data_IF_830219870294
#
_entry.id   IF_830219870294
#
_cell.length_a   1.000
_cell.length_b   1.000
_cell.length_c   1.000
_cell.angle_alpha   90.00
_cell.angle_beta   90.00
_cell.angle_gamma   90.00
#
_symmetry.space_group_name_H-M   'P 1'
#
loop_
_entity.id
_entity.type
_entity.pdbx_description
1 polymer ?
#
# COMPACT_ATOMS: atom_id res chain seq x y z
N UNK A 1 60.85 -29.51 -18.85
CA UNK A 1 59.64 -28.07 -18.19
C UNK A 1 58.89 -27.39 -18.35
N UNK A 2 57.98 -27.80 -18.28
CA UNK A 2 56.48 -27.02 -19.00
C UNK A 2 56.44 -25.94 -17.46
N UNK A 3 57.09 -24.11 -17.99
CA UNK A 3 56.96 -23.55 -16.80
C UNK A 3 55.29 -23.02 -16.82
N UNK A 4 55.67 -22.61 -15.16
CA UNK A 4 54.25 -22.45 -14.76
C UNK A 4 53.67 -20.88 -15.66
N UNK A 5 52.71 -20.58 -15.46
CA UNK A 5 52.00 -19.62 -16.15
C UNK A 5 50.46 -19.74 -15.84
N UNK A 6 49.73 -20.07 -15.00
CA UNK A 6 48.95 -20.14 -14.20
C UNK A 6 48.40 -18.43 -14.25
N UNK A 7 47.89 -17.95 -15.00
CA UNK A 7 47.63 -16.35 -14.90
C UNK A 7 46.12 -16.65 -14.27
N UNK A 8 46.04 -16.42 -13.14
CA UNK A 8 44.31 -17.08 -12.77
C UNK A 8 43.67 -15.73 -12.97
N UNK A 9 42.76 -15.80 -13.80
CA UNK A 9 41.98 -14.94 -14.20
C UNK A 9 40.61 -14.90 -12.61
N UNK A 10 41.51 -14.78 -11.73
CA UNK A 10 40.91 -14.72 -10.37
C UNK A 10 41.51 -13.58 -9.16
N UNK A 11 42.30 -13.01 -9.70
CA UNK A 11 43.21 -11.85 -8.95
C UNK A 11 43.05 -10.55 -9.66
N UNK A 12 41.78 -10.40 -10.62
CA UNK A 12 41.50 -8.80 -11.21
C UNK A 12 40.56 -8.10 -10.33
N UNK A 13 39.95 -8.33 -9.24
CA UNK A 13 38.77 -8.22 -8.26
C UNK A 13 38.90 -7.78 -7.02
N UNK A 14 40.34 -6.39 -7.60
CA UNK A 14 40.45 -5.98 -5.76
C UNK A 14 40.64 -4.89 -5.12
N UNK A 15 41.02 -3.81 -6.78
CA UNK A 15 41.08 -2.32 -6.61
C UNK A 15 40.51 -1.95 -7.63
N UNK A 16 39.17 -1.15 -7.41
CA UNK A 16 38.82 -0.23 -9.08
C UNK A 16 39.63 1.31 -8.85
N UNK A 17 39.76 2.28 -10.15
CA UNK A 17 40.47 3.56 -10.15
C UNK A 17 40.18 4.34 -8.92
N UNK A 18 41.05 4.23 -8.24
CA UNK A 18 41.39 5.86 -7.35
C UNK A 18 40.45 4.85 -5.89
N UNK A 19 41.31 4.54 -4.87
CA UNK A 19 40.39 4.28 -3.51
C UNK A 19 39.66 5.07 -3.15
N UNK A 20 38.09 5.51 -2.93
CA UNK A 20 37.02 6.68 -2.64
C UNK A 20 36.76 6.01 -0.65
N UNK A 21 37.34 7.05 0.13
CA UNK A 21 36.92 6.19 1.08
C UNK A 21 36.09 5.52 2.07
N UNK A 22 35.10 5.52 1.02
CA UNK A 22 33.51 5.09 1.22
C UNK A 22 33.21 4.12 1.97
N UNK A 23 34.21 3.30 2.12
CA UNK A 23 33.81 1.45 2.59
C UNK A 23 35.12 0.97 2.99
N UNK A 24 35.93 1.69 3.72
CA UNK A 24 37.33 1.98 4.59
C UNK A 24 37.41 2.07 5.97
N UNK A 25 36.58 2.18 6.44
CA UNK A 25 35.66 1.85 7.74
C UNK A 25 36.50 3.48 8.43
N UNK A 26 36.74 4.16 8.08
CA UNK A 26 37.39 5.68 9.10
C UNK A 26 36.57 6.87 8.42
N UNK A 27 36.12 7.80 8.98
CA UNK A 27 35.77 9.20 8.45
C UNK A 27 36.63 9.91 7.81
N UNK A 28 37.19 9.70 6.60
CA UNK A 28 37.73 10.48 5.69
C UNK A 28 37.43 10.97 4.23
N UNK A 29 38.34 12.00 4.07
CA UNK A 29 38.05 12.29 2.32
C UNK A 29 37.12 13.78 2.38
N UNK A 30 36.15 13.18 2.04
CA UNK A 30 34.65 14.04 2.09
C UNK A 30 33.68 13.35 2.84
N UNK A 31 33.31 12.28 3.43
CA UNK A 31 32.75 11.72 4.20
C UNK A 31 32.24 12.63 5.22
N UNK A 32 30.58 12.69 5.90
CA UNK A 32 30.18 13.34 6.69
C UNK A 32 29.81 12.30 7.96
N UNK A 33 30.09 11.33 7.54
CA UNK A 33 30.11 10.19 8.71
C UNK A 33 30.90 9.02 8.09
N UNK A 34 31.47 7.77 9.06
CA UNK A 34 32.26 6.98 8.66
C UNK A 34 31.86 6.19 7.72
N UNK A 35 32.40 6.32 6.31
CA UNK A 35 31.94 5.38 5.34
C UNK A 35 30.65 5.91 4.15
N UNK A 36 30.09 7.07 4.93
CA UNK A 36 29.26 7.37 3.92
C UNK A 36 28.93 9.26 4.26
N UNK A 37 28.27 9.72 2.82
CA UNK A 37 28.02 11.04 2.78
C UNK A 37 29.29 12.07 2.00
N UNK A 38 28.78 12.99 2.04
CA UNK A 38 29.54 13.68 0.94
C UNK A 38 28.98 13.83 -0.46
N UNK A 39 29.60 14.12 -1.37
CA UNK A 39 29.49 14.20 -2.86
C UNK A 39 30.15 13.28 -2.99
N UNK A 40 30.91 12.67 -3.05
CA UNK A 40 31.67 11.45 -3.23
C UNK A 40 31.27 9.90 -2.83
N UNK A 41 30.51 9.26 -1.61
CA UNK A 41 29.65 8.72 -1.03
C UNK A 41 28.52 8.62 -1.00
N UNK A 42 27.49 7.57 -1.14
CA UNK A 42 26.39 6.83 -0.41
C UNK A 42 26.11 8.00 0.31
N UNK A 43 24.53 8.42 0.49
CA UNK A 43 24.05 8.39 1.45
C UNK A 43 23.78 7.68 3.19
N UNK A 44 24.15 8.54 4.21
CA UNK A 44 23.98 8.15 5.49
C UNK A 44 22.76 8.07 5.97
N UNK A 45 22.59 6.91 6.75
CA UNK A 45 21.57 6.38 7.40
C UNK A 45 20.97 8.04 8.60
N UNK A 46 20.06 7.27 9.08
CA UNK A 46 19.89 7.85 10.44
C UNK A 46 20.75 8.22 11.60
N UNK A 47 20.26 9.70 12.08
CA UNK A 47 21.22 10.00 12.74
C UNK A 47 22.56 10.25 12.86
N UNK A 48 23.23 9.98 11.33
CA UNK A 48 24.93 9.92 11.09
C UNK A 48 24.88 11.83 10.44
N UNK A 49 26.13 11.83 10.77
CA UNK A 49 26.52 13.25 10.08
C UNK A 49 26.28 13.40 8.95
N UNK A 50 25.86 14.71 8.38
CA UNK A 50 25.40 15.26 6.88
C UNK A 50 25.57 16.36 6.82
N UNK A 51 25.96 17.04 5.85
CA UNK A 51 26.34 18.85 5.55
C UNK A 51 24.95 19.53 4.36
N UNK A 52 24.50 17.93 3.54
CA UNK A 52 23.35 18.63 2.87
C UNK A 52 22.31 17.19 2.73
N UNK A 53 21.10 17.75 2.59
CA UNK A 53 20.27 16.60 2.60
C UNK A 53 19.95 15.49 1.86
N UNK A 54 20.55 15.69 0.41
CA UNK A 54 21.12 14.43 -0.57
C UNK A 54 22.30 13.78 0.29
N UNK A 55 22.78 14.04 1.45
CA UNK A 55 23.57 13.52 2.34
C UNK A 55 23.34 12.61 3.45
N UNK A 56 21.37 11.82 3.21
CA UNK A 56 20.71 11.45 3.73
C UNK A 56 19.92 10.38 2.98
N UNK A 57 19.67 8.79 4.01
CA UNK A 57 18.39 8.66 3.15
C UNK A 57 17.18 8.66 3.29
N UNK A 58 16.73 9.54 4.47
CA UNK A 58 16.07 10.37 4.69
C UNK A 58 15.40 11.82 3.38
N UNK A 59 16.36 11.92 3.13
CA UNK A 59 16.86 13.34 2.45
C UNK A 59 16.56 14.63 2.62
N UNK A 60 16.56 14.49 5.05
CA UNK A 60 16.41 15.58 5.40
C UNK A 60 17.62 15.80 6.41
N UNK A 61 18.52 16.91 6.18
CA UNK A 61 19.58 17.31 6.70
C UNK A 61 19.39 17.82 8.12
N UNK A 62 18.86 17.44 9.57
CA UNK A 62 18.49 18.32 10.01
C UNK A 62 20.00 18.88 11.27
N UNK A 63 20.58 19.98 11.33
CA UNK A 63 21.57 20.48 11.94
C UNK A 63 22.71 19.35 12.27
N UNK A 64 23.20 19.29 10.94
CA UNK A 64 24.04 18.14 10.73
C UNK A 64 23.92 16.68 11.10
N UNK A 65 22.78 16.54 11.16
CA UNK A 65 22.51 15.17 11.61
C UNK A 65 21.39 14.39 10.15
N UNK A 66 21.46 13.16 10.30
CA UNK A 66 20.22 12.48 9.34
C UNK A 66 18.94 12.80 10.32
N UNK A 67 18.02 13.37 9.59
CA UNK A 67 17.12 12.88 10.27
C UNK A 67 16.13 11.69 9.99
N UNK A 68 15.26 11.28 11.12
CA UNK A 68 14.48 9.72 11.31
C UNK A 68 13.28 10.17 10.35
N UNK A 69 13.91 9.55 9.33
CA UNK A 69 11.90 9.76 8.37
C UNK A 69 10.68 9.59 9.64
N UNK A 70 9.66 10.57 9.77
CA UNK A 70 8.53 10.69 10.36
C UNK A 70 7.58 11.00 9.76
N UNK A 71 6.09 10.33 10.26
CA UNK A 71 4.47 10.35 9.24
C UNK A 71 4.58 11.91 9.16
N UNK A 72 5.07 12.83 9.96
CA UNK A 72 4.61 14.23 10.29
C UNK A 72 5.70 15.47 10.22
N UNK A 73 6.70 15.16 9.49
CA UNK A 73 8.07 15.97 9.97
C UNK A 73 7.92 16.91 8.65
N UNK A 74 7.02 17.13 7.62
CA UNK A 74 6.80 17.93 6.20
C UNK A 74 7.71 17.36 4.90
N UNK A 75 8.31 16.25 5.23
CA UNK A 75 9.00 15.64 4.06
C UNK A 75 8.52 14.10 3.68
N UNK A 76 8.12 13.97 2.64
CA UNK A 76 8.20 12.75 1.50
C UNK A 76 9.56 11.82 1.64
N UNK A 77 9.82 11.05 2.55
CA UNK A 77 10.96 10.33 3.25
C UNK A 77 10.39 9.17 3.52
N UNK A 78 11.20 7.95 3.59
CA UNK A 78 11.11 6.51 4.70
C UNK A 78 10.43 5.47 3.20
N UNK A 79 8.83 5.38 3.76
CA UNK A 79 8.25 4.21 3.66
C UNK A 79 6.81 5.40 2.74
N UNK A 80 6.83 6.54 2.98
CA UNK A 80 6.26 7.22 2.92
C UNK A 80 5.52 7.59 1.40
N UNK A 81 4.50 6.80 0.49
CA UNK A 81 4.03 7.47 -0.81
C UNK A 81 3.58 8.87 -1.47
N UNK A 82 3.54 9.53 -0.23
CA UNK A 82 3.58 10.99 -0.40
C UNK A 82 3.71 11.86 0.77
N UNK A 83 3.87 13.34 0.75
CA UNK A 83 4.22 14.36 1.84
C UNK A 83 3.77 13.80 3.07
N UNK A 84 4.12 13.42 4.14
CA UNK A 84 3.21 13.02 5.63
C UNK A 84 2.48 11.91 5.76
N UNK A 85 2.29 11.23 4.53
CA UNK A 85 1.16 10.39 4.27
C UNK A 85 1.46 8.81 3.13
N UNK A 86 0.56 8.25 3.74
CA UNK A 86 0.42 6.71 2.89
C UNK A 86 2.21 6.10 2.96
N UNK A 87 1.99 4.85 2.84
CA UNK A 87 2.96 3.88 3.00
C UNK A 87 2.81 3.10 4.08
N UNK A 88 3.31 1.96 4.32
CA UNK A 88 3.20 0.44 5.40
C UNK A 88 3.19 0.96 6.59
N UNK A 89 3.77 2.52 6.98
CA UNK A 89 3.87 3.13 8.39
C UNK A 89 3.04 4.00 8.54
N UNK A 90 2.47 5.03 7.80
CA UNK A 90 2.00 6.38 7.79
C UNK A 90 0.15 5.93 7.68
N UNK A 91 -0.46 6.64 8.50
CA UNK A 91 -1.95 6.86 7.45
C UNK A 91 -2.26 7.23 6.30
N UNK A 92 -3.24 7.06 5.69
CA UNK A 92 -3.65 7.23 4.27
C UNK A 92 -3.77 8.46 4.32
N UNK A 93 -3.31 8.96 3.24
CA UNK A 93 -3.52 10.47 2.80
C UNK A 93 -4.97 10.73 1.98
N UNK A 94 -5.50 12.17 2.57
CA UNK A 94 -6.56 12.80 2.50
C UNK A 94 -6.93 12.14 0.51
N UNK A 95 -8.32 11.83 0.27
CA UNK A 95 -8.45 11.81 -0.86
C UNK A 95 -7.94 12.59 -2.50
N UNK A 96 -6.99 12.42 -2.78
CA UNK A 96 -6.81 13.01 -3.99
C UNK A 96 -5.17 13.64 -3.49
N UNK A 97 -4.46 13.35 -2.66
CA UNK A 97 -3.48 13.38 -2.10
C UNK A 97 -2.29 12.87 -2.70
N UNK A 98 -2.85 11.26 -2.40
CA UNK A 98 -1.64 10.21 -2.97
C UNK A 98 -1.82 9.44 -4.36
N UNK A 99 -1.76 10.62 -5.49
CA UNK A 99 -1.22 10.67 -6.21
C UNK A 99 0.22 9.89 -6.54
N UNK A 100 0.88 8.99 -6.41
CA UNK A 100 1.99 8.31 -6.73
C UNK A 100 1.50 6.63 -6.36
N UNK A 101 0.52 5.47 -6.23
CA UNK A 101 0.51 4.54 -6.40
C UNK A 101 -0.05 4.38 -7.73
N UNK A 102 0.73 3.57 -8.49
CA UNK A 102 0.55 2.74 -9.88
C UNK A 102 0.00 2.08 -9.56
N UNK A 103 -1.11 2.10 -10.36
CA UNK A 103 -2.64 1.12 -10.62
C UNK A 103 -2.40 -0.39 -9.97
N UNK A 104 -1.31 -1.40 -9.72
CA UNK A 104 -1.02 -2.59 -9.05
C UNK A 104 -1.10 -2.74 -7.55
N UNK A 105 -1.29 -1.61 -6.70
CA UNK A 105 -2.01 -1.33 -5.01
C UNK A 105 -3.26 -1.71 -5.16
N UNK A 106 -4.13 -2.44 -5.91
CA UNK A 106 -5.21 -2.50 -5.35
C UNK A 106 -5.42 -4.28 -4.81
N UNK A 107 -4.60 -3.57 -3.22
CA UNK A 107 -5.48 -4.35 -2.34
C UNK A 107 -5.13 -3.29 -0.83
N UNK A 108 -5.97 -2.21 -1.05
CA UNK A 108 -6.33 -1.81 -0.11
C UNK A 108 -7.57 -2.88 0.38
N UNK A 109 -7.32 -3.01 1.34
CA UNK A 109 -8.41 -4.53 1.81
C UNK A 109 -9.38 -3.83 2.74
N UNK A 110 -10.73 -2.77 1.92
CA UNK A 110 -11.74 -1.81 2.47
C UNK A 110 -12.95 -3.06 1.62
N UNK A 111 -12.99 -3.87 2.54
CA UNK A 111 -14.15 -4.66 2.68
C UNK A 111 -15.11 -3.77 3.65
N UNK A 112 -15.69 -2.39 3.46
CA UNK A 112 -16.96 -1.74 3.82
C UNK A 112 -16.48 -0.43 4.52
N UNK A 113 -16.69 0.60 3.69
CA UNK A 113 -17.55 2.04 3.86
C UNK A 113 -16.86 3.27 3.00
N UNK A 114 -17.02 3.14 1.92
CA UNK A 114 -17.28 4.23 1.15
C UNK A 114 -18.52 4.53 1.23
N UNK A 115 -19.23 5.69 2.67
CA UNK A 115 -20.22 6.04 2.40
C UNK A 115 -20.82 7.34 2.26
N UNK A 116 -20.80 7.25 0.62
CA UNK A 116 -21.38 8.44 -0.52
C UNK A 116 -22.25 7.59 -1.42
N UNK A 117 -23.59 8.00 -1.41
CA UNK A 117 -24.32 7.13 -2.38
C UNK A 117 -23.75 7.38 -4.07
N UNK A 118 -23.81 6.32 -4.96
CA UNK A 118 -25.02 5.61 -5.41
C UNK A 118 -25.43 4.42 -5.70
N UNK A 119 -26.25 4.17 -5.82
CA UNK A 119 -26.45 2.63 -6.03
C UNK A 119 -26.16 2.39 -7.65
N UNK A 120 -25.35 2.26 -8.13
CA UNK A 120 -24.84 1.14 -9.42
C UNK A 120 -24.89 0.15 -9.29
N UNK A 121 -26.26 -0.07 -10.17
CA UNK A 121 -26.69 -1.49 -10.90
C UNK A 121 -25.96 -2.02 -11.56
N UNK A 122 -25.55 -3.18 -10.72
CA UNK A 122 -24.77 -4.16 -11.52
C UNK A 122 -25.39 -4.68 -12.89
N UNK A 123 -24.96 -4.89 -13.96
CA UNK A 123 -25.11 -5.66 -15.39
C UNK A 123 -24.93 -7.42 -14.49
N UNK A 124 -25.22 -7.86 -14.54
CA UNK A 124 -24.88 -9.10 -14.10
C UNK A 124 -25.14 -10.00 -15.23
N UNK A 125 -24.05 -10.54 -15.67
CA UNK A 125 -24.05 -11.79 -16.90
C UNK A 125 -23.17 -12.39 -16.75
N UNK A 126 -22.79 -13.47 -16.48
CA UNK A 126 -23.68 -15.08 -16.77
C UNK A 126 -23.31 -15.67 -15.89
N UNK A 127 -24.06 -16.60 -15.16
CA UNK A 127 -23.32 -18.07 -14.53
C UNK A 127 -24.53 -19.09 -15.21
N UNK A 128 -24.28 -20.29 -15.90
CA UNK A 128 -25.37 -21.16 -15.81
C UNK A 128 -26.14 -21.41 -15.31
N UNK A 129 -27.45 -21.51 -15.30
CA UNK A 129 -28.53 -22.72 -14.29
C UNK A 129 -28.72 -23.68 -15.15
N UNK A 130 -28.18 -24.65 -15.17
CA UNK A 130 -28.27 -25.88 -15.37
C UNK A 130 -29.41 -26.94 -14.95
N UNK A 131 -30.53 -26.72 -15.03
CA UNK A 131 -31.72 -27.86 -14.69
C UNK A 131 -32.71 -27.79 -13.52
N UNK A 132 -33.63 -27.52 -13.25
CA UNK A 132 -34.60 -28.90 -12.84
C UNK A 132 -36.21 -28.43 -12.74
N UNK A 133 -36.72 -29.13 -13.98
CA UNK A 133 -38.11 -28.99 -14.51
C UNK A 133 -39.18 -29.24 -12.99
N UNK A 134 -39.62 -28.31 -12.46
CA UNK A 134 -40.76 -28.28 -11.33
C UNK A 134 -41.94 -28.62 -11.99
N UNK A 135 -42.28 -29.21 -11.56
CA UNK A 135 -43.80 -29.25 -12.57
C UNK A 135 -45.31 -28.79 -11.76
N UNK A 136 -45.52 -27.79 -12.51
CA UNK A 136 -46.79 -27.41 -12.56
C UNK A 136 -47.73 -28.20 -12.35
N UNK A 137 -48.49 -28.28 -11.49
CA UNK A 137 -50.04 -29.19 -10.95
C UNK A 137 -51.16 -28.35 -11.27
N UNK A 138 -51.59 -28.27 -12.04
CA UNK A 138 -53.03 -27.88 -12.71
C UNK A 138 -54.29 -28.47 -11.48
N UNK A 139 -55.02 -27.75 -10.98
CA UNK A 139 -56.08 -28.09 -10.29
C UNK A 139 -57.41 -27.36 -10.70
N UNK A 140 -58.72 -28.44 -10.52
CA UNK A 140 -59.87 -27.68 -11.69
C UNK A 140 -60.70 -26.89 -10.65
N UNK A 141 -61.29 -25.90 -11.31
CA UNK A 141 -63.01 -25.00 -11.28
C UNK A 141 -64.12 -25.92 -10.15
N UNK A 142 -64.32 -25.70 -9.11
CA UNK A 142 -65.40 -26.21 -8.53
C UNK A 142 -66.60 -24.93 -8.11
N UNK A 143 -67.64 -24.95 -8.72
CA UNK A 143 -68.68 -24.43 -8.31
C UNK A 143 -69.54 -24.68 -7.55
N UNK A 144 -70.25 -23.57 -6.30
CA UNK A 144 -71.52 -23.85 -5.74
C UNK A 144 -71.22 -23.24 -3.80
N UNK A 145 -71.82 -22.21 -3.79
CA UNK A 145 -73.26 -21.86 -3.71
C UNK A 145 -73.52 -22.26 -1.65
N UNK A 146 -74.52 -20.87 -1.42
CA UNK A 146 -74.92 -20.84 -0.13
C UNK A 146 -74.13 -19.94 1.19
N UNK A 147 -74.49 -19.81 1.79
CA UNK A 147 -75.55 -18.92 2.47
C UNK A 147 -75.26 -18.38 3.76
N UNK A 148 -76.22 -17.68 4.35
CA UNK A 148 -75.39 -16.47 5.53
C UNK A 148 -75.11 -16.33 6.58
N UNK A 149 -75.23 -15.43 7.77
CA UNK A 149 -75.52 -15.66 9.46
C UNK A 149 -74.03 -15.44 9.65
N UNK A 150 -73.43 -14.59 10.58
CA UNK A 150 -74.31 -13.79 11.19
C UNK A 150 -72.87 -12.09 11.74
N UNK A 151 -74.20 -10.91 12.34
CA UNK A 151 -73.59 -10.15 12.49
C UNK A 151 -72.77 -9.94 13.56
N UNK A 152 -72.26 -8.37 13.72
CA UNK A 152 -71.29 -7.84 14.44
C UNK A 152 -71.19 -7.82 15.67
N UNK A 153 -69.75 -7.72 16.53
CA UNK A 153 -69.74 -7.33 17.96
C UNK A 153 -68.95 -6.52 18.14
N UNK A 154 -68.75 -5.16 18.61
CA UNK A 154 -68.17 -4.08 18.79
C UNK A 154 -67.32 -4.32 20.55
N UNK A 155 -66.01 -3.45 20.58
CA UNK A 155 -65.77 -3.20 21.93
C UNK A 155 -64.09 -2.93 21.84
N UNK A 156 -63.52 -1.56 21.16
CA UNK A 156 -63.60 -0.44 22.73
C UNK A 156 -63.71 -0.95 24.07
N UNK A 157 -62.23 -0.38 24.71
CA UNK A 157 -61.52 -0.64 25.77
C UNK A 157 -60.22 -0.35 26.19
N UNK A 158 -60.28 1.04 26.57
CA UNK A 158 -59.30 2.43 26.78
C UNK A 158 -59.51 1.83 28.22
N UNK A 159 -58.36 1.52 29.10
CA UNK A 159 -57.64 1.96 30.37
C UNK A 159 -56.34 1.73 30.65
#
# INVERSE_FOLDING_TARGET
MCGRGRLRVAELRRRGPAQRPCDDGVENGEETAVDCGGPMCGPCGDALGCEVAMGCQSGVCDRGLCAIPLCDDGAKNGDETDVDCAGEHCDPCEDGLACEVDAAATDWKFTKNAGGGERAAIPGRAGAVRGSRGRQASGPRGSRRGGPHARPLVASGSG
#
